data_IF_023724553133
#
_entry.id   IF_023724553133
#
_cell.length_a   1.000
_cell.length_b   1.000
_cell.length_c   1.000
_cell.angle_alpha   90.00
_cell.angle_beta   90.00
_cell.angle_gamma   90.00
#
_symmetry.space_group_name_H-M   'P 1'
#
loop_
_entity.id
_entity.type
_entity.pdbx_description
1 polymer ?
#
# COMPACT_ATOMS: atom_id res chain seq x y z
N UNK A 1 35.01 13.69 2.99
CA UNK A 1 33.52 13.10 4.11
C UNK A 1 32.88 12.45 2.31
N UNK A 2 32.32 11.36 2.23
CA UNK A 2 31.73 10.90 1.02
C UNK A 2 31.49 9.37 0.85
N UNK A 3 31.69 8.97 2.41
CA UNK A 3 31.46 7.93 3.07
C UNK A 3 29.98 7.36 2.84
N UNK A 4 28.82 8.23 2.91
CA UNK A 4 27.69 7.60 3.94
C UNK A 4 27.00 7.67 2.94
N UNK A 5 27.24 7.90 1.43
CA UNK A 5 26.01 7.38 0.55
C UNK A 5 26.27 5.90 -0.34
N UNK A 6 27.75 5.69 -0.26
CA UNK A 6 27.91 4.56 -0.45
C UNK A 6 27.79 3.01 0.45
N UNK A 7 27.31 3.66 1.83
CA UNK A 7 26.69 2.89 2.67
C UNK A 7 24.93 2.13 2.82
N UNK A 8 24.62 3.69 2.08
CA UNK A 8 23.14 3.84 2.45
C UNK A 8 22.62 2.75 1.11
N UNK A 9 23.50 3.00 -0.36
CA UNK A 9 23.12 2.46 -1.49
C UNK A 9 23.28 0.73 -1.32
N UNK A 10 24.38 0.67 -0.21
CA UNK A 10 24.43 -1.37 0.02
C UNK A 10 23.56 -1.79 0.19
N UNK A 11 23.01 -0.86 1.54
CA UNK A 11 21.66 -1.20 2.46
C UNK A 11 20.36 -1.77 1.94
N UNK A 12 20.56 -0.75 0.56
CA UNK A 12 18.96 -0.71 0.15
C UNK A 12 19.04 -1.86 -1.36
N UNK A 13 20.52 -2.14 -1.37
CA UNK A 13 20.48 -3.19 -2.54
C UNK A 13 20.30 -4.51 -1.74
N UNK A 14 20.68 -4.98 -0.48
CA UNK A 14 20.34 -5.73 0.27
C UNK A 14 19.24 -6.17 0.53
N UNK A 15 18.81 -4.74 0.82
CA UNK A 15 16.99 -4.80 1.18
C UNK A 15 16.04 -5.50 -0.62
N UNK A 16 15.92 -5.04 -1.06
CA UNK A 16 16.21 -5.33 -2.63
C UNK A 16 16.25 -6.63 -2.72
N UNK A 17 17.00 -7.37 -2.16
CA UNK A 17 17.56 -8.48 -2.86
C UNK A 17 16.77 -9.38 -1.43
N UNK A 18 16.33 -9.01 -0.61
CA UNK A 18 16.22 -9.95 0.69
C UNK A 18 14.17 -9.95 -0.11
N UNK A 19 13.90 -8.70 -0.52
CA UNK A 19 12.52 -8.74 -1.21
C UNK A 19 12.22 -10.07 -2.27
N UNK A 20 12.93 -9.45 -3.17
CA UNK A 20 13.15 -10.89 -4.29
C UNK A 20 13.15 -11.92 -3.85
N UNK A 21 13.41 -12.51 -2.95
CA UNK A 21 13.70 -13.80 -2.17
C UNK A 21 12.64 -14.00 -1.14
N UNK A 22 11.27 -12.86 -0.90
CA UNK A 22 10.27 -12.80 -0.48
C UNK A 22 10.90 -12.85 1.29
N UNK A 23 11.71 -12.31 1.32
CA UNK A 23 11.78 -12.68 2.92
C UNK A 23 11.48 -10.75 3.70
N UNK A 24 10.55 -10.32 3.56
CA UNK A 24 10.14 -9.27 3.98
C UNK A 24 10.08 -8.72 4.70
N UNK A 25 10.84 -9.22 6.09
CA UNK A 25 10.80 -8.79 7.32
C UNK A 25 12.13 -8.55 7.25
N UNK A 26 13.27 -9.75 6.96
CA UNK A 26 14.63 -9.00 6.62
C UNK A 26 14.99 -7.74 5.91
N UNK A 27 14.10 -7.82 4.86
CA UNK A 27 13.78 -6.13 3.81
C UNK A 27 13.67 -5.12 4.75
N UNK A 28 12.77 -5.27 5.89
CA UNK A 28 12.67 -4.15 6.31
C UNK A 28 13.83 -3.54 7.29
N UNK A 29 14.44 -4.66 7.91
CA UNK A 29 15.32 -4.41 8.84
C UNK A 29 16.48 -3.92 7.85
N UNK A 30 16.93 -4.11 6.43
CA UNK A 30 18.12 -3.37 5.85
C UNK A 30 17.60 -2.03 5.35
N UNK A 31 16.23 -2.18 5.34
CA UNK A 31 15.77 -0.13 4.63
C UNK A 31 15.60 0.42 5.77
N UNK A 32 15.43 -0.08 7.62
CA UNK A 32 15.55 0.56 8.21
C UNK A 32 17.38 1.37 8.73
N UNK A 33 17.47 0.29 8.32
CA UNK A 33 18.76 0.81 8.07
C UNK A 33 19.11 2.00 7.84
N UNK A 34 18.97 1.88 6.23
CA UNK A 34 19.43 2.99 5.40
C UNK A 34 18.31 4.18 5.50
N UNK A 35 17.10 4.07 6.16
CA UNK A 35 16.57 5.46 6.38
C UNK A 35 17.60 5.93 7.53
N UNK A 36 17.72 5.39 8.56
CA UNK A 36 18.74 6.07 9.52
C UNK A 36 20.10 6.77 8.87
N UNK A 37 20.40 6.46 7.56
CA UNK A 37 21.58 6.92 7.10
C UNK A 37 21.43 7.81 5.81
N UNK A 38 19.69 7.98 5.59
CA UNK A 38 19.38 8.71 4.65
C UNK A 38 19.52 10.14 4.78
N UNK A 39 20.39 11.14 3.84
CA UNK A 39 20.35 12.46 4.04
C UNK A 39 20.02 13.68 2.85
N UNK A 40 19.09 12.66 2.17
CA UNK A 40 18.18 13.72 1.30
C UNK A 40 16.83 13.42 1.31
N UNK A 41 16.27 14.23 1.07
CA UNK A 41 14.23 13.95 1.08
C UNK A 41 13.90 12.60 -0.23
N UNK A 42 14.88 12.82 -1.00
CA UNK A 42 14.66 11.36 -2.36
C UNK A 42 14.85 10.52 -1.74
N UNK A 43 16.12 10.24 -1.28
CA UNK A 43 16.38 8.91 -0.60
C UNK A 43 15.08 8.53 0.77
N UNK A 44 14.49 9.30 1.21
CA UNK A 44 13.92 8.87 2.13
C UNK A 44 12.36 8.80 1.75
N UNK A 45 12.13 9.40 0.97
CA UNK A 45 11.15 9.03 0.09
C UNK A 45 10.94 7.64 -0.77
N UNK A 46 11.81 6.98 -1.47
CA UNK A 46 12.41 5.86 -2.13
C UNK A 46 12.25 4.91 -0.72
N UNK A 47 12.88 5.17 0.67
CA UNK A 47 12.91 4.16 1.27
C UNK A 47 11.81 4.10 1.96
N UNK A 48 11.26 4.67 2.70
CA UNK A 48 9.59 4.31 2.85
C UNK A 48 8.43 3.84 2.00
N UNK A 49 8.30 4.43 0.56
CA UNK A 49 7.95 3.66 -0.45
C UNK A 49 8.15 2.57 -0.41
N UNK A 50 9.78 2.11 -0.59
CA UNK A 50 10.02 0.54 -0.33
C UNK A 50 9.56 -0.46 0.99
N UNK A 51 9.45 0.52 1.99
CA UNK A 51 8.81 -0.56 3.52
C UNK A 51 7.31 -0.62 3.38
N UNK A 52 7.12 0.69 2.70
CA UNK A 52 5.55 0.33 2.33
C UNK A 52 5.54 -1.32 1.68
N UNK A 53 5.90 -1.13 0.41
CA UNK A 53 5.59 -2.48 0.04
C UNK A 53 6.11 -3.78 0.51
N UNK A 54 6.86 -3.88 1.37
CA UNK A 54 7.22 -4.73 2.08
C UNK A 54 6.45 -4.92 3.11
N UNK A 55 5.75 -3.78 4.11
CA UNK A 55 4.20 -4.27 4.76
C UNK A 55 3.36 -4.17 3.98
N UNK A 56 3.04 -4.15 2.90
CA UNK A 56 1.55 -4.99 1.90
C UNK A 56 2.05 -6.09 1.84
N UNK A 57 3.13 -6.49 1.31
CA UNK A 57 3.83 -8.20 0.86
C UNK A 57 3.57 -8.56 2.78
N UNK A 58 3.76 -8.21 3.84
CA UNK A 58 3.24 -9.28 4.99
C UNK A 58 2.13 -9.05 5.51
N UNK A 59 1.29 -7.89 4.65
CA UNK A 59 -0.72 -7.96 5.33
C UNK A 59 -0.75 -7.46 6.03
N UNK A 60 0.36 -6.26 6.61
CA UNK A 60 0.28 -5.26 7.87
C UNK A 60 0.09 -3.81 7.05
N UNK A 61 -1.04 -3.54 6.71
CA UNK A 61 -2.23 -2.49 6.19
C UNK A 61 -1.60 -1.07 6.60
N UNK A 62 -1.84 -1.18 8.36
CA UNK A 62 -1.51 -0.19 8.94
C UNK A 62 -0.31 0.23 8.80
N UNK A 63 0.62 -0.48 9.18
CA UNK A 63 1.95 0.03 8.28
C UNK A 63 2.47 0.71 6.89
N UNK A 64 1.73 -0.03 6.56
CA UNK A 64 1.89 0.16 5.05
C UNK A 64 1.41 1.58 4.92
N UNK A 65 0.31 2.00 5.57
CA UNK A 65 -0.41 3.44 5.23
C UNK A 65 0.34 4.50 6.27
N UNK A 66 1.17 4.14 7.03
CA UNK A 66 1.98 5.04 7.74
C UNK A 66 3.09 5.16 6.96
N UNK A 67 3.59 4.57 6.54
CA UNK A 67 5.04 4.31 5.62
C UNK A 67 4.49 5.49 4.28
N UNK A 68 3.22 5.30 3.91
CA UNK A 68 2.97 6.35 2.80
C UNK A 68 2.66 7.22 3.56
N UNK A 69 1.92 7.86 4.68
CA UNK A 69 2.21 9.25 5.60
C UNK A 69 3.11 9.53 5.14
N UNK A 70 4.67 8.94 6.04
CA UNK A 70 5.80 9.68 5.74
C UNK A 70 6.63 10.04 4.54
N UNK A 71 6.14 9.18 3.32
CA UNK A 71 6.54 9.94 2.02
C UNK A 71 5.75 11.39 1.65
N UNK A 72 3.74 11.26 2.02
CA UNK A 72 3.44 12.85 2.39
C UNK A 72 3.78 13.78 2.98
N UNK A 73 4.35 13.38 4.30
CA UNK A 73 5.03 14.45 5.18
C UNK A 73 6.16 15.43 3.95
N UNK A 74 7.03 14.39 3.12
CA UNK A 74 7.80 14.67 2.74
C UNK A 74 7.92 15.90 1.34
N UNK A 75 7.29 14.85 0.19
CA UNK A 75 6.38 15.64 -0.53
C UNK A 75 4.95 15.11 -0.32
N UNK A 76 3.64 16.09 -0.14
CA UNK A 76 2.18 16.48 -0.30
C UNK A 76 2.05 16.09 -1.41
N UNK A 77 2.40 16.30 -2.50
CA UNK A 77 2.08 15.76 -4.28
C UNK A 77 2.41 14.38 -4.62
N UNK A 78 2.93 13.91 -3.77
CA UNK A 78 3.53 12.57 -4.13
C UNK A 78 1.95 11.87 -4.89
N UNK A 79 1.74 11.41 -5.97
CA UNK A 79 0.77 10.79 -6.64
C UNK A 79 0.25 9.30 -6.33
N UNK A 80 1.97 8.94 -6.29
CA UNK A 80 2.18 7.18 -6.07
C UNK A 80 1.47 6.88 -4.46
N UNK A 81 1.99 7.83 -3.71
CA UNK A 81 2.26 7.59 -2.21
C UNK A 81 0.27 8.07 -2.19
N UNK A 82 -0.03 8.82 -2.57
CA UNK A 82 -1.66 9.17 -2.07
C UNK A 82 -2.20 7.93 -2.31
N UNK A 83 -2.27 7.54 -4.06
CA UNK A 83 -2.84 6.25 -4.42
C UNK A 83 -2.48 4.87 -4.09
N UNK A 84 -1.50 4.60 -3.39
CA UNK A 84 -0.63 3.35 -2.67
C UNK A 84 -1.63 3.66 -1.24
N UNK A 85 -1.59 4.36 -0.58
CA UNK A 85 -2.09 4.77 0.89
C UNK A 85 -4.11 4.82 0.68
N UNK A 86 -4.33 5.14 -0.26
CA UNK A 86 -6.21 5.07 -0.89
C UNK A 86 -6.16 3.64 -0.83
N UNK A 87 -5.81 2.68 -1.40
CA UNK A 87 -5.91 1.80 -1.85
C UNK A 87 -6.04 0.80 -0.82
N UNK A 88 -4.77 0.85 0.42
CA UNK A 88 -4.37 0.46 1.80
C UNK A 88 -5.38 0.75 2.88
N UNK A 89 -5.56 1.89 2.60
CA UNK A 89 -7.05 2.40 3.21
C UNK A 89 -8.16 2.35 3.32
N UNK A 90 -8.93 1.46 1.78
CA UNK A 90 -10.02 0.48 1.23
C UNK A 90 -9.95 -0.39 2.27
N UNK A 91 -8.51 -0.99 2.20
CA UNK A 91 -8.49 -2.39 2.47
C UNK A 91 -8.62 -2.37 3.84
N UNK A 92 -8.35 -1.46 4.96
CA UNK A 92 -9.04 -1.46 6.11
C UNK A 92 -9.84 -0.82 6.31
N UNK A 93 -10.58 -0.54 5.31
CA UNK A 93 -12.12 -0.03 5.05
C UNK A 93 -12.28 1.20 6.20
N UNK A 94 -11.40 1.83 5.34
CA UNK A 94 -11.25 3.43 5.89
C UNK A 94 -11.53 4.18 5.00
N UNK A 95 -12.64 4.45 4.30
CA UNK A 95 -12.96 5.19 2.98
C UNK A 95 -13.37 6.47 2.91
N UNK A 96 -13.11 7.09 4.19
CA UNK A 96 -13.41 8.61 4.66
C UNK A 96 -11.64 8.88 4.25
N UNK A 97 -10.65 8.75 4.97
CA UNK A 97 -9.49 8.77 4.88
C UNK A 97 -8.82 7.98 3.25
N UNK A 98 -9.57 7.21 2.67
CA UNK A 98 -9.22 6.73 1.09
C UNK A 98 -9.67 7.90 0.27
N UNK A 99 -10.85 8.75 0.79
CA UNK A 99 -11.80 9.46 -0.41
C UNK A 99 -11.21 10.47 -0.35
N UNK A 100 -10.45 11.26 0.83
CA UNK A 100 -9.65 12.43 0.95
C UNK A 100 -8.50 12.39 -0.02
N UNK A 101 -8.06 11.37 0.25
CA UNK A 101 -6.60 10.95 -0.50
C UNK A 101 -6.79 11.08 -1.83
N UNK A 102 -8.23 10.17 -2.80
CA UNK A 102 -8.57 9.97 -3.87
C UNK A 102 -8.92 11.44 -4.58
N UNK A 103 -9.44 12.37 -3.48
CA UNK A 103 -9.88 13.97 -3.85
C UNK A 103 -8.70 14.76 -4.11
N UNK A 104 -7.72 14.79 -3.63
CA UNK A 104 -6.32 14.74 -4.04
C UNK A 104 -5.76 14.91 -5.25
N UNK A 105 -5.60 13.30 -5.44
CA UNK A 105 -5.42 13.06 -6.95
C UNK A 105 -6.01 13.46 -7.83
N UNK A 106 -7.43 13.98 -7.85
CA UNK A 106 -8.28 14.23 -8.63
C UNK A 106 -8.33 15.79 -9.04
N UNK A 107 -7.56 16.43 -8.13
CA UNK A 107 -7.10 18.16 -8.29
C UNK A 107 -5.75 17.99 -8.72
N UNK A 108 -5.15 16.95 -8.39
CA UNK A 108 -3.61 17.22 -8.96
C UNK A 108 -3.93 16.77 -10.78
N UNK A 109 -4.85 15.73 -11.11
CA UNK A 109 -5.01 15.36 -12.68
C UNK A 109 -6.53 15.15 -13.00
N UNK A 110 -7.12 16.03 -13.10
CA UNK A 110 -8.29 16.47 -13.30
C UNK A 110 -9.06 15.58 -14.63
N UNK A 111 -7.82 15.49 -15.19
CA UNK A 111 -8.75 14.37 -16.40
C UNK A 111 -8.34 12.81 -16.60
N UNK A 112 -7.76 12.83 -15.27
CA UNK A 112 -7.58 11.35 -15.55
C UNK A 112 -8.99 10.47 -15.08
N UNK A 113 -9.61 9.82 -16.23
CA UNK A 113 -10.72 9.17 -15.71
C UNK A 113 -10.80 8.16 -14.23
N UNK A 114 -9.51 6.93 -14.66
CA UNK A 114 -9.32 6.34 -13.12
C UNK A 114 -9.70 6.98 -12.12
N UNK A 115 -9.12 8.30 -11.53
CA UNK A 115 -9.15 8.73 -10.16
C UNK A 115 -10.74 9.44 -10.07
N UNK A 116 -11.45 9.53 -10.52
CA UNK A 116 -13.29 10.28 -11.09
C UNK A 116 -13.65 8.91 -10.74
N UNK A 117 -13.50 7.80 -11.41
CA UNK A 117 -13.73 6.63 -11.31
C UNK A 117 -13.99 5.95 -10.00
N UNK A 118 -12.56 5.97 -9.00
CA UNK A 118 -11.95 5.33 -8.02
C UNK A 118 -13.03 6.43 -6.81
N UNK A 119 -13.21 7.35 -7.31
CA UNK A 119 -13.50 8.55 -6.16
C UNK A 119 -14.99 8.15 -6.19
N UNK A 120 -15.90 8.45 -7.09
CA UNK A 120 -17.20 7.78 -7.57
C UNK A 120 -17.50 6.23 -6.70
N UNK A 121 -16.42 5.62 -6.57
CA UNK A 121 -16.66 4.06 -6.34
C UNK A 121 -16.82 4.07 -4.62
N UNK A 122 -15.69 4.41 -4.01
CA UNK A 122 -15.66 5.15 -2.73
C UNK A 122 -17.01 6.09 -2.22
N UNK A 123 -17.58 6.51 -2.66
CA UNK A 123 -18.30 7.82 -2.66
C UNK A 123 -19.76 6.78 -2.32
N UNK A 124 -19.93 5.97 -3.16
CA UNK A 124 -21.46 5.02 -3.56
C UNK A 124 -20.78 3.99 -2.21
N UNK A 125 -19.82 3.17 -1.94
CA UNK A 125 -19.95 2.78 -0.68
C UNK A 125 -19.59 3.61 0.68
N UNK A 126 -19.71 4.57 1.22
CA UNK A 126 -19.63 5.13 2.13
C UNK A 126 -21.35 5.58 2.13
N UNK A 127 -21.61 5.71 0.86
CA UNK A 127 -23.72 5.89 1.13
C UNK A 127 -24.45 4.80 1.08
N UNK A 128 -23.56 3.80 1.12
CA UNK A 128 -24.29 2.24 1.32
C UNK A 128 -23.85 1.80 2.79
N UNK A 129 -23.05 2.18 3.17
CA UNK A 129 -22.32 2.07 4.53
C UNK A 129 -23.24 3.07 5.56
N UNK A 130 -24.02 4.21 5.27
CA UNK A 130 -24.65 5.05 6.20
C UNK A 130 -25.99 4.16 6.33
N UNK A 131 -26.41 3.38 5.71
CA UNK A 131 -28.18 3.16 6.31
C UNK A 131 -27.61 2.27 7.51
N UNK A 132 -28.72 2.52 8.47
CA UNK A 132 -28.32 2.47 9.57
C UNK A 132 -29.41 0.91 9.42
N UNK A 133 -28.23 -0.43 9.70
CA UNK A 133 -29.10 -1.35 10.49
C UNK A 133 -29.30 -1.50 11.54
N UNK A 134 -30.51 -0.61 11.72
CA UNK A 134 -31.62 -0.82 12.68
C UNK A 134 -31.32 -1.88 13.29
N UNK A 135 -30.76 -2.29 14.15
CA UNK A 135 -30.88 -3.61 14.99
C UNK A 135 -32.20 -2.93 15.98
N UNK A 136 -33.32 -2.93 15.21
CA UNK A 136 -34.47 -3.41 16.19
C UNK A 136 -33.68 -4.46 17.18
N UNK A 137 -33.41 -4.40 18.17
CA UNK A 137 -33.74 -4.90 19.51
C UNK A 137 -34.87 -5.11 20.44
N UNK A 138 -36.08 -5.41 19.76
CA UNK A 138 -37.03 -5.44 20.23
C UNK A 138 -36.99 -6.49 21.86
N UNK A 139 -36.26 -5.92 22.46
CA UNK A 139 -35.88 -6.48 23.60
C UNK A 139 -37.58 -6.20 24.28
N UNK A 140 -38.83 -7.32 24.56
CA UNK A 140 -39.75 -7.42 25.35
C UNK A 140 -39.00 -7.60 26.66
N UNK A 141 -39.69 -6.22 27.42
CA UNK A 141 -39.98 -6.49 29.27
C UNK A 141 -40.75 -7.53 29.95
N UNK A 142 -39.71 -8.63 30.49
CA UNK A 142 -40.91 -8.94 31.33
C UNK A 142 -39.76 -9.12 32.74
N UNK A 143 -40.65 -8.60 33.84
CA UNK A 143 -39.98 -8.17 34.86
C UNK A 143 -39.82 -9.88 35.97
N UNK A 144 -38.63 -9.42 36.74
CA UNK A 144 -39.16 -9.53 38.23
C UNK A 144 -38.10 -10.87 38.92
N UNK A 145 -37.54 -10.09 39.61
CA UNK A 145 -35.70 -11.12 40.69
C UNK A 145 -36.49 -10.89 41.96
N UNK A 146 -36.42 -12.09 42.69
CA UNK A 146 -34.99 -12.08 43.42
C UNK A 146 -34.53 -13.38 43.50
N UNK A 147 -33.25 -13.21 44.24
CA UNK A 147 -32.30 -14.83 44.16
C UNK A 147 -32.53 -15.59 45.49
N UNK A 148 -31.91 -16.50 45.84
CA UNK A 148 -30.79 -16.39 46.73
C UNK A 148 -29.81 -17.90 46.18
N UNK A 149 -28.23 -17.48 46.55
CA UNK A 149 -27.01 -18.12 47.17
C UNK A 149 -26.37 -19.67 46.89
N UNK A 150 -25.15 -18.59 46.32
CA UNK A 150 -23.71 -19.87 46.58
C UNK A 150 -23.02 -20.96 45.92
N UNK A 151 -22.07 -20.91 45.99
CA UNK A 151 -21.07 -21.73 46.12
C UNK A 151 -20.66 -22.92 44.37
N UNK A 152 -19.43 -22.71 43.99
CA UNK A 152 -17.79 -22.48 44.36
C UNK A 152 -17.28 -23.10 42.62
N UNK A 153 -15.97 -22.49 42.93
CA UNK A 153 -15.01 -23.48 42.49
C UNK A 153 -14.53 -23.44 40.66
N UNK A 154 -13.30 -22.99 40.55
CA UNK A 154 -12.39 -23.10 39.47
C UNK A 154 -12.43 -22.96 37.89
N UNK A 155 -10.84 -22.42 37.38
CA UNK A 155 -10.67 -22.32 36.21
C UNK A 155 -10.46 -23.68 35.79
N UNK A 156 -10.21 -23.35 34.38
CA UNK A 156 -9.14 -23.89 33.58
C UNK A 156 -9.35 -23.55 32.28
N UNK A 157 -8.32 -23.44 31.66
CA UNK A 157 -7.65 -22.74 30.17
C UNK A 157 -7.16 -23.63 29.43
N UNK A 158 -8.18 -23.78 28.39
CA UNK A 158 -7.44 -24.46 26.97
C UNK A 158 -8.52 -24.39 25.90
N UNK A 159 -7.76 -24.09 24.84
CA UNK A 159 -8.03 -23.38 23.54
C UNK A 159 -8.38 -24.67 22.75
N UNK A 160 -9.16 -24.13 21.58
CA UNK A 160 -9.86 -25.10 20.49
C UNK A 160 -10.24 -24.23 19.07
N UNK A 161 -9.04 -24.32 18.18
CA UNK A 161 -8.94 -24.46 16.78
C UNK A 161 -10.59 -23.80 16.16
N UNK A 162 -10.54 -22.73 15.24
CA UNK A 162 -11.42 -22.60 14.35
C UNK A 162 -10.86 -22.53 12.90
N UNK A 163 -11.30 -23.42 12.09
CA UNK A 163 -11.32 -23.12 10.65
C UNK A 163 -12.24 -22.16 10.22
N UNK A 164 -11.53 -21.55 9.07
CA UNK A 164 -12.36 -20.44 8.17
C UNK A 164 -11.90 -19.98 6.93
N UNK A 165 -11.61 -20.82 5.80
CA UNK A 165 -12.48 -20.81 4.88
C UNK A 165 -11.94 -19.94 3.88
N UNK A 166 -11.63 -20.40 2.41
CA UNK A 166 -11.37 -19.70 1.20
C UNK A 166 -12.14 -18.88 0.89
N UNK A 167 -12.02 -17.65 1.17
CA UNK A 167 -12.38 -16.90 -0.11
C UNK A 167 -11.53 -15.90 -1.12
N UNK A 168 -11.15 -16.81 -2.36
CA UNK A 168 -10.25 -16.28 -3.38
C UNK A 168 -11.27 -15.04 -3.21
N UNK A 169 -10.56 -13.92 -3.56
CA UNK A 169 -10.25 -12.64 -3.94
C UNK A 169 -9.74 -12.65 -4.70
N UNK A 170 -9.50 -12.00 -6.00
CA UNK A 170 -8.50 -11.93 -6.88
C UNK A 170 -7.49 -10.79 -6.77
N UNK A 171 -6.32 -11.81 -6.43
CA UNK A 171 -4.68 -11.74 -6.09
C UNK A 171 -4.20 -11.08 -7.66
N UNK A 172 -4.14 -9.73 -7.27
CA UNK A 172 -3.82 -8.90 -8.97
C UNK A 172 -2.58 -9.47 -8.77
N UNK A 173 -1.56 -10.07 -9.95
CA UNK A 173 -0.87 -10.71 -9.82
C UNK A 173 0.19 -9.66 -10.37
N UNK A 174 1.36 -9.09 -9.54
CA UNK A 174 2.30 -8.49 -9.23
C UNK A 174 3.48 -8.88 -9.70
N UNK A 175 3.40 -10.00 -10.71
CA UNK A 175 5.03 -10.47 -11.44
C UNK A 175 5.28 -10.09 -12.17
N UNK A 176 4.49 -8.65 -12.36
CA UNK A 176 4.66 -7.97 -13.73
C UNK A 176 5.54 -6.69 -13.26
N UNK A 177 6.11 -7.14 -12.07
CA UNK A 177 7.51 -6.07 -11.20
C UNK A 177 8.76 -7.24 -11.57
N UNK A 178 8.58 -8.35 -11.78
CA UNK A 178 9.41 -9.63 -11.95
C UNK A 178 10.49 -9.81 -12.95
N UNK A 179 9.90 -9.14 -14.25
CA UNK A 179 11.04 -9.15 -15.36
C UNK A 179 11.50 -8.25 -15.58
N UNK A 180 12.29 -8.38 -15.17
CA UNK A 180 13.57 -7.07 -15.72
C UNK A 180 14.53 -8.28 -15.97
N UNK A 181 14.73 -9.56 -17.22
CA UNK A 181 15.08 -10.17 -17.68
C UNK A 181 16.74 -9.92 -17.61
N UNK A 182 17.42 -9.88 -16.99
CA UNK A 182 19.25 -9.92 -17.33
C UNK A 182 19.40 -10.10 -18.27
N UNK A 183 18.82 -9.23 -19.73
CA UNK A 183 19.74 -9.71 -20.76
C UNK A 183 20.97 -9.22 -20.69
N UNK A 184 22.23 -10.15 -20.12
CA UNK A 184 23.69 -10.46 -20.40
C UNK A 184 23.83 -11.10 -21.80
N UNK A 185 23.44 -9.97 -22.82
CA UNK A 185 24.28 -10.56 -24.14
C UNK A 185 25.69 -9.56 -24.04
N UNK A 186 27.42 -10.21 -24.06
CA UNK A 186 28.31 -9.79 -24.40
C UNK A 186 28.12 -9.26 -25.37
N UNK A 187 28.42 -8.40 -26.32
CA UNK A 187 29.32 -8.24 -27.56
C UNK A 187 30.02 -6.44 -27.42
N UNK A 188 31.44 -6.90 -27.59
CA UNK A 188 32.06 -5.46 -27.80
C UNK A 188 31.70 -4.42 -28.56
N UNK A 189 31.93 -2.95 -28.34
CA UNK A 189 32.63 -2.00 -29.14
C UNK A 189 32.08 -0.85 -28.36
N UNK A 190 33.28 -0.06 -27.96
CA UNK A 190 33.67 1.27 -27.81
C UNK A 190 32.59 2.16 -28.50
N UNK A 191 32.10 3.33 -27.61
CA UNK A 191 32.61 4.81 -28.01
C UNK A 191 31.23 5.65 -26.72
N UNK A 192 31.84 6.55 -25.78
CA UNK A 192 31.37 7.69 -24.67
C UNK A 192 30.20 8.49 -25.75
N UNK A 193 28.92 8.22 -25.86
CA UNK A 193 28.28 9.47 -25.35
C UNK A 193 27.50 9.57 -24.35
N UNK A 194 27.42 10.01 -22.98
CA UNK A 194 26.47 10.55 -22.05
C UNK A 194 25.44 11.54 -22.26
N UNK A 195 24.41 10.66 -22.41
CA UNK A 195 22.79 11.04 -21.94
C UNK A 195 21.87 10.69 -21.05
N UNK A 196 21.77 11.45 -20.29
CA UNK A 196 21.01 10.86 -19.12
C UNK A 196 19.31 10.01 -19.52
N UNK A 197 19.10 9.27 -18.81
CA UNK A 197 17.76 9.04 -19.38
C UNK A 197 16.14 9.60 -19.51
N UNK A 198 16.10 10.58 -20.54
CA UNK A 198 14.80 10.96 -20.28
C UNK A 198 13.66 10.12 -20.41
N UNK A 199 12.91 9.60 -19.42
CA UNK A 199 11.44 9.24 -19.44
C UNK A 199 10.63 10.02 -20.12
N UNK A 200 10.35 9.35 -21.09
CA UNK A 200 9.11 9.87 -21.90
C UNK A 200 8.02 8.96 -22.45
N UNK A 201 6.67 9.47 -21.66
CA UNK A 201 6.06 8.24 -21.77
C UNK A 201 4.88 8.55 -23.33
N UNK A 202 5.72 7.58 -24.51
CA UNK A 202 4.93 7.94 -25.75
C UNK A 202 3.57 7.58 -25.88
N UNK A 203 2.43 8.61 -25.47
CA UNK A 203 1.15 8.88 -25.95
C UNK A 203 0.59 8.68 -27.39
N UNK A 204 0.36 7.37 -27.85
CA UNK A 204 -0.19 6.11 -29.14
C UNK A 204 -1.81 7.97 -29.61
N UNK A 205 -1.11 8.84 -30.57
CA UNK A 205 -2.71 9.56 -31.21
C UNK A 205 -3.37 7.80 -32.01
N UNK A 206 -4.54 7.91 -31.01
CA UNK A 206 -5.17 7.56 -32.73
C UNK A 206 -5.87 8.59 -33.47
N UNK A 207 -5.30 8.55 -34.85
CA UNK A 207 -5.97 9.19 -36.06
C UNK A 207 -7.25 9.48 -35.86
N UNK A 208 -7.79 10.52 -36.01
CA UNK A 208 -9.37 10.37 -36.29
C UNK A 208 -9.69 11.04 -37.67
N UNK A 209 -9.79 10.21 -38.66
CA UNK A 209 -10.23 10.41 -40.19
C UNK A 209 -11.65 11.49 -40.21
N UNK A 210 -11.11 12.34 -41.24
CA UNK A 210 -12.59 13.19 -41.65
C UNK A 210 -12.95 13.01 -43.23
N UNK A 211 -13.91 12.14 -43.19
CA UNK A 211 -14.56 12.35 -44.78
C UNK A 211 -14.55 13.23 -45.15
N UNK A 212 -14.61 13.71 -46.67
CA UNK A 212 -14.58 15.10 -47.35
C UNK A 212 -15.71 14.01 -48.92
#
# INVERSE_FOLDING_TARGET
>A
MASGGSLTMNKIEAAHQMYRQGKYTEALSHYTDALSMSRTKPQEIAVHSNRAACYLRLHDFSKAAEECTAVLELDHEHTGALMLRAQTLVTLKDYHSALFDVSRLVELNPSSEAYRSLQARLKMQLSLASIPEDEEEMSEDETDQPAPSKSDVEMNSSGSKLKGSSSSSPCLDYSRWENVDDDDDDDDDDDDDDSEPQYRFRVKTVGVRTFK
#
